data_IF_002326990005
#
_entry.id   IF_002326990005
#
_cell.length_a   1.000
_cell.length_b   1.000
_cell.length_c   1.000
_cell.angle_alpha   90.00
_cell.angle_beta   90.00
_cell.angle_gamma   90.00
#
_symmetry.space_group_name_H-M   'P 1'
#
loop_
_entity.id
_entity.type
_entity.pdbx_description
1 polymer ?
#
# COMPACT_ATOMS: atom_id res chain seq x y z
N UNK A 1 30.75 -45.56 -51.07
CA UNK A 1 31.17 -43.94 -50.61
C UNK A 1 30.48 -43.18 -51.26
N UNK A 2 29.97 -41.89 -50.67
CA UNK A 2 28.89 -41.54 -49.47
C UNK A 2 27.42 -41.51 -50.31
N UNK A 3 26.92 -41.09 -48.83
CA UNK A 3 25.34 -40.98 -49.17
C UNK A 3 25.74 -39.24 -48.94
N UNK A 4 24.31 -38.73 -48.89
CA UNK A 4 24.29 -37.78 -48.70
C UNK A 4 21.65 -37.95 -48.32
N UNK A 5 22.15 -38.06 -46.98
CA UNK A 5 20.62 -37.79 -46.35
C UNK A 5 20.32 -36.12 -46.52
N UNK A 6 19.08 -35.92 -47.24
CA UNK A 6 19.30 -34.38 -47.07
C UNK A 6 18.60 -34.21 -45.36
N UNK A 7 18.67 -33.75 -44.20
CA UNK A 7 18.61 -33.67 -43.02
C UNK A 7 17.44 -32.44 -43.26
N UNK A 8 16.37 -32.38 -43.05
CA UNK A 8 15.49 -31.08 -42.63
C UNK A 8 15.56 -30.89 -41.55
N UNK A 9 16.23 -29.72 -41.06
CA UNK A 9 16.84 -29.17 -39.86
C UNK A 9 15.05 -28.18 -39.55
N UNK A 10 14.16 -29.05 -38.30
CA UNK A 10 12.92 -28.35 -38.09
C UNK A 10 13.96 -27.08 -37.01
N UNK A 11 13.97 -25.85 -37.33
CA UNK A 11 14.22 -25.32 -36.36
C UNK A 11 12.85 -25.34 -35.43
N UNK A 12 13.30 -25.40 -34.37
CA UNK A 12 12.28 -25.29 -33.12
C UNK A 12 11.60 -23.74 -32.93
N UNK A 13 10.54 -23.25 -33.10
CA UNK A 13 10.14 -21.93 -33.22
C UNK A 13 10.11 -21.54 -32.14
N UNK A 14 10.49 -20.19 -31.41
CA UNK A 14 10.41 -20.08 -30.42
C UNK A 14 9.10 -19.19 -30.19
N UNK A 15 8.55 -20.30 -29.40
CA UNK A 15 7.47 -19.89 -28.53
C UNK A 15 7.44 -18.94 -27.67
N UNK A 16 7.11 -18.03 -28.27
CA UNK A 16 6.67 -16.61 -27.59
C UNK A 16 5.85 -16.67 -26.38
N UNK A 17 6.67 -16.86 -25.34
CA UNK A 17 5.75 -17.20 -24.57
C UNK A 17 4.53 -15.74 -24.26
N UNK A 18 3.22 -16.49 -24.09
CA UNK A 18 2.30 -15.46 -24.56
C UNK A 18 2.00 -14.92 -22.76
N UNK A 19 2.16 -13.91 -22.36
CA UNK A 19 1.88 -13.04 -21.52
C UNK A 19 0.54 -13.39 -21.01
N UNK A 20 0.47 -14.19 -19.09
CA UNK A 20 -0.82 -14.20 -19.16
C UNK A 20 -1.69 -13.12 -18.97
N UNK A 21 -3.02 -13.67 -19.48
CA UNK A 21 -4.35 -12.95 -19.40
C UNK A 21 -4.96 -12.61 -18.10
N UNK A 22 -5.05 -11.35 -18.27
CA UNK A 22 -5.88 -10.33 -16.39
C UNK A 22 -6.66 -9.88 -16.91
N UNK A 23 -7.85 -10.27 -16.83
CA UNK A 23 -9.29 -9.11 -17.04
C UNK A 23 -8.81 -7.83 -15.99
N UNK A 24 -9.46 -6.48 -16.03
CA UNK A 24 -9.28 -5.21 -15.87
C UNK A 24 -10.73 -5.32 -15.19
N UNK A 25 -11.03 -5.17 -14.05
CA UNK A 25 -12.10 -5.55 -12.62
C UNK A 25 -12.53 -3.75 -12.54
N UNK A 26 -11.76 -3.02 -12.93
CA UNK A 26 -12.14 -1.83 -12.10
C UNK A 26 -11.30 -1.12 -11.04
N UNK A 27 -11.92 0.30 -10.62
CA UNK A 27 -11.96 0.88 -9.09
C UNK A 27 -12.58 0.54 -8.01
N UNK A 28 -12.33 -0.29 -7.20
CA UNK A 28 -13.16 -0.73 -6.37
C UNK A 28 -12.59 0.36 -4.99
N UNK A 29 -13.19 -0.34 -3.87
CA UNK A 29 -12.83 -0.26 -2.35
C UNK A 29 -12.83 -1.12 -1.75
N UNK A 30 -12.22 -1.11 -0.39
CA UNK A 30 -12.27 -2.27 0.41
C UNK A 30 -13.16 -2.08 1.30
N UNK A 31 -13.64 -3.21 2.03
CA UNK A 31 -14.69 -3.58 3.21
C UNK A 31 -16.29 -3.26 2.95
N UNK A 32 -17.46 -3.03 3.42
CA UNK A 32 -18.53 -3.48 3.35
C UNK A 32 -19.04 -1.86 2.55
N UNK A 33 -20.47 -2.13 2.20
CA UNK A 33 -21.21 -1.07 1.35
C UNK A 33 -21.80 -0.08 2.52
N UNK A 34 -21.72 -0.80 3.53
CA UNK A 34 -22.50 0.69 4.66
C UNK A 34 -21.43 1.15 5.07
N UNK A 35 -19.91 1.02 5.25
CA UNK A 35 -19.03 2.01 5.50
C UNK A 35 -18.37 2.54 4.74
N UNK A 36 -18.90 2.56 3.44
CA UNK A 36 -17.93 2.99 2.28
C UNK A 36 -18.09 4.57 2.58
N UNK A 37 -19.05 5.61 2.75
CA UNK A 37 -19.61 6.55 2.76
C UNK A 37 -19.01 7.20 3.52
N UNK A 38 -18.41 6.55 5.07
CA UNK A 38 -17.75 6.92 6.04
C UNK A 38 -15.80 6.84 5.98
N UNK A 39 -15.94 5.77 5.50
CA UNK A 39 -14.26 5.62 5.31
C UNK A 39 -13.47 6.34 4.06
N UNK A 40 -14.87 6.76 2.67
CA UNK A 40 -14.09 7.25 1.75
C UNK A 40 -14.90 8.32 1.41
N UNK A 41 -14.91 9.54 1.95
CA UNK A 41 -16.18 10.66 1.62
C UNK A 41 -15.64 11.24 0.07
N UNK A 42 -14.22 11.46 0.25
CA UNK A 42 -13.82 11.96 -0.90
C UNK A 42 -13.56 11.81 -2.22
N UNK A 43 -13.04 10.44 -1.94
CA UNK A 43 -12.64 9.82 -2.94
C UNK A 43 -14.39 8.64 -3.81
N UNK A 44 -15.38 8.50 -3.29
CA UNK A 44 -16.57 8.43 -3.66
C UNK A 44 -17.39 9.90 -4.26
N UNK A 45 -17.23 10.90 -4.06
CA UNK A 45 -17.78 12.33 -4.45
C UNK A 45 -16.59 12.70 -5.67
N UNK A 46 -15.60 12.21 -5.41
CA UNK A 46 -14.56 12.20 -6.97
C UNK A 46 -15.41 11.09 -8.09
N UNK A 47 -15.44 10.04 -7.71
CA UNK A 47 -16.09 8.93 -8.72
C UNK A 47 -17.26 9.57 -9.40
N UNK A 48 -18.18 10.01 -7.94
CA UNK A 48 -19.93 10.49 -8.71
C UNK A 48 -19.17 11.65 -9.50
N UNK A 49 -18.43 12.84 -9.39
CA UNK A 49 -18.43 13.48 -10.73
C UNK A 49 -17.78 13.06 -11.70
N UNK A 50 -16.28 12.27 -11.60
CA UNK A 50 -16.34 11.01 -12.79
C UNK A 50 -17.20 10.89 -13.95
N UNK A 51 -18.07 10.39 -13.21
CA UNK A 51 -19.32 9.39 -14.09
C UNK A 51 -20.69 10.41 -14.22
N UNK A 52 -20.88 11.72 -13.81
CA UNK A 52 -21.67 13.16 -14.01
C UNK A 52 -21.07 13.46 -15.11
N UNK A 53 -19.39 14.10 -15.59
CA UNK A 53 -18.64 14.02 -16.40
C UNK A 53 -18.50 13.36 -17.50
N UNK A 54 -19.11 12.11 -17.29
CA UNK A 54 -19.07 11.16 -18.53
C UNK A 54 -17.74 10.11 -18.93
N UNK A 55 -17.02 10.51 -17.44
CA UNK A 55 -15.63 9.49 -17.95
C UNK A 55 -15.47 9.19 -16.75
N UNK A 56 -16.12 7.95 -16.05
CA UNK A 56 -16.34 7.26 -15.32
C UNK A 56 -14.61 6.54 -14.83
N UNK A 57 -14.37 6.33 -13.87
CA UNK A 57 -13.08 6.01 -13.23
C UNK A 57 -12.33 4.85 -14.12
N UNK A 58 -13.52 3.58 -14.53
CA UNK A 58 -12.97 2.52 -15.67
C UNK A 58 -12.37 3.19 -17.05
N UNK A 59 -12.78 4.33 -17.22
CA UNK A 59 -12.47 4.95 -18.70
C UNK A 59 -10.97 5.58 -18.11
N UNK A 60 -10.84 6.01 -17.39
CA UNK A 60 -9.65 6.53 -16.87
C UNK A 60 -8.54 5.93 -16.40
N UNK A 61 -8.84 4.44 -15.82
CA UNK A 61 -7.92 3.46 -15.91
C UNK A 61 -7.04 2.84 -17.13
N UNK A 62 -8.33 2.79 -18.17
CA UNK A 62 -8.17 2.28 -19.21
C UNK A 62 -6.85 3.06 -20.16
N UNK A 63 -7.10 4.44 -19.94
CA UNK A 63 -6.28 5.59 -20.42
C UNK A 63 -5.13 5.40 -19.79
N UNK A 64 -4.86 5.40 -18.63
CA UNK A 64 -3.59 5.18 -17.82
C UNK A 64 -2.83 4.02 -18.68
N UNK A 65 -3.31 2.89 -18.44
CA UNK A 65 -2.91 1.66 -19.05
C UNK A 65 -2.56 1.91 -20.56
N UNK A 66 -3.43 2.38 -21.41
CA UNK A 66 -2.70 2.55 -22.94
C UNK A 66 -1.30 3.60 -22.77
N UNK A 67 -1.08 4.38 -22.04
CA UNK A 67 -0.18 5.01 -21.80
C UNK A 67 1.08 4.66 -21.02
N UNK A 68 0.62 3.38 -20.27
CA UNK A 68 2.01 2.59 -19.87
C UNK A 68 1.71 1.00 -19.92
N UNK A 69 1.72 0.31 -20.82
CA UNK A 69 1.14 -1.04 -21.56
C UNK A 69 1.46 -1.82 -20.29
N UNK A 70 1.12 -2.79 -19.76
CA UNK A 70 1.77 -3.85 -18.82
C UNK A 70 3.10 -4.71 -20.09
N UNK A 71 4.19 -4.64 -19.80
CA UNK A 71 4.57 -5.40 -20.74
C UNK A 71 4.74 -7.12 -20.07
N UNK A 72 4.53 -7.41 -18.86
CA UNK A 72 4.22 -8.75 -18.63
C UNK A 72 3.10 -9.14 -18.84
N UNK A 73 1.97 -8.70 -18.96
CA UNK A 73 0.49 -9.31 -18.93
C UNK A 73 0.00 -9.21 -19.89
N UNK A 74 -1.03 -9.30 -20.48
CA UNK A 74 -2.40 -9.29 -21.33
C UNK A 74 -3.39 -8.93 -20.98
N UNK A 75 -3.81 -7.55 -20.52
CA UNK A 75 -4.73 -6.71 -19.99
C UNK A 75 -6.13 -6.99 -21.10
N UNK A 76 -6.85 -8.10 -20.86
CA UNK A 76 -8.66 -8.12 -21.31
C UNK A 76 -9.43 -7.06 -20.54
N UNK A 77 -10.26 -6.54 -21.52
CA UNK A 77 -11.05 -5.37 -21.04
C UNK A 77 -12.00 -6.15 -20.72
N UNK A 78 -13.20 -7.11 -20.59
CA UNK A 78 -14.12 -7.14 -20.24
C UNK A 78 -13.56 -8.88 -19.04
N UNK A 79 -14.53 -8.73 -17.93
CA UNK A 79 -14.34 -10.09 -17.08
C UNK A 79 -15.04 -10.84 -17.70
N UNK A 80 -16.30 -10.98 -18.72
CA UNK A 80 -16.70 -11.96 -19.51
C UNK A 80 -16.08 -12.47 -20.20
N UNK A 81 -14.84 -11.63 -20.61
CA UNK A 81 -14.59 -12.70 -22.07
C UNK A 81 -13.18 -13.94 -21.23
N UNK A 82 -13.54 -13.66 -20.10
CA UNK A 82 -12.81 -14.41 -18.99
C UNK A 82 -13.61 -15.99 -18.74
N UNK A 83 -15.15 -16.23 -18.97
CA UNK A 83 -15.89 -16.99 -18.80
C UNK A 83 -15.72 -18.08 -19.91
N UNK A 84 -15.34 -19.59 -19.15
CA UNK A 84 -15.36 -21.12 -19.96
C UNK A 84 -13.42 -20.73 -20.23
N UNK A 85 -12.46 -20.11 -19.65
CA UNK A 85 -11.33 -20.12 -19.69
C UNK A 85 -10.93 -21.43 -18.59
N UNK A 86 -9.62 -21.56 -19.00
CA UNK A 86 -8.87 -22.03 -17.72
C UNK A 86 -8.12 -21.33 -16.59
N UNK A 87 -7.71 -20.15 -17.22
CA UNK A 87 -7.34 -19.23 -16.19
C UNK A 87 -7.65 -18.24 -16.20
N UNK A 88 -8.41 -17.25 -15.14
CA UNK A 88 -9.40 -16.25 -15.43
C UNK A 88 -9.24 -15.48 -14.12
N UNK A 89 -7.87 -14.67 -14.30
CA UNK A 89 -6.98 -14.22 -13.27
C UNK A 89 -7.80 -12.53 -14.01
N UNK A 90 -8.06 -11.74 -12.47
CA UNK A 90 -8.60 -10.25 -13.04
C UNK A 90 -7.56 -9.23 -11.97
N UNK A 91 -7.81 -8.40 -12.19
CA UNK A 91 -6.83 -6.99 -11.45
C UNK A 91 -8.18 -5.93 -11.22
N UNK A 92 -7.56 -5.46 -9.97
CA UNK A 92 -8.67 -4.22 -9.29
C UNK A 92 -7.53 -3.05 -9.25
N UNK A 93 -8.22 -1.93 -9.19
CA UNK A 93 -7.60 -0.63 -8.33
C UNK A 93 -8.14 -0.98 -7.03
N UNK A 94 -8.31 -1.18 -6.02
CA UNK A 94 -8.54 -1.14 -4.80
C UNK A 94 -8.21 -0.02 -3.89
N UNK A 95 -9.00 0.79 -3.44
CA UNK A 95 -9.01 2.00 -2.29
C UNK A 95 -8.91 1.03 -0.74
N UNK A 96 -7.92 1.57 -0.40
CA UNK A 96 -7.90 0.68 1.16
C UNK A 96 -8.37 1.72 2.55
N UNK A 97 -7.65 2.98 2.16
CA UNK A 97 -7.68 4.15 2.96
C UNK A 97 -7.28 5.93 2.12
N UNK A 98 -8.00 6.46 3.12
CA UNK A 98 -8.10 7.85 2.27
C UNK A 98 -7.77 9.05 3.74
N UNK A 99 -7.08 9.85 3.37
CA UNK A 99 -7.07 10.75 4.53
C UNK A 99 -6.96 12.59 3.98
N UNK A 100 -7.56 12.84 4.45
CA UNK A 100 -7.67 14.59 3.96
C UNK A 100 -7.69 15.15 5.61
N UNK A 101 -6.46 16.16 5.84
CA UNK A 101 -6.37 16.74 6.98
C UNK A 101 -5.74 18.29 6.52
N UNK A 102 -6.42 19.17 7.40
CA UNK A 102 -6.01 20.55 7.66
C UNK A 102 -5.66 20.88 8.68
N UNK A 103 -4.23 21.10 8.74
CA UNK A 103 -3.36 22.07 9.94
C UNK A 103 -3.14 23.32 9.84
N UNK A 104 -3.17 23.69 10.74
CA UNK A 104 -2.95 25.56 11.01
C UNK A 104 -1.48 25.34 11.34
N UNK A 105 -0.67 26.06 10.49
CA UNK A 105 0.69 26.87 10.97
C UNK A 105 1.26 28.43 10.37
N UNK A 106 1.20 28.49 11.70
CA UNK A 106 1.49 30.10 11.81
C UNK A 106 1.00 31.06 10.68
N UNK A 107 -0.53 30.98 10.73
CA UNK A 107 -1.37 32.12 10.02
C UNK A 107 -1.60 31.37 8.86
N UNK A 108 -1.46 30.13 8.45
CA UNK A 108 -1.25 29.32 7.27
C UNK A 108 -2.26 27.77 7.64
N UNK A 109 -2.94 27.50 6.28
CA UNK A 109 -3.32 26.02 6.90
C UNK A 109 -2.71 25.19 5.53
N UNK A 110 -2.31 24.18 6.23
CA UNK A 110 -1.81 23.24 5.63
C UNK A 110 -2.59 22.11 5.39
N UNK A 111 -3.05 21.69 3.59
CA UNK A 111 -3.86 20.83 3.60
C UNK A 111 -2.73 19.50 2.92
N UNK A 112 -3.41 18.15 3.85
CA UNK A 112 -2.64 16.83 3.15
C UNK A 112 -3.92 16.35 2.61
N UNK A 113 -3.55 15.72 1.61
CA UNK A 113 -4.45 14.68 1.24
C UNK A 113 -3.61 13.02 0.71
N UNK A 114 -3.85 11.92 0.89
CA UNK A 114 -3.24 10.79 1.03
C UNK A 114 -4.14 9.88 0.37
N UNK A 115 -4.33 9.20 -0.41
CA UNK A 115 -4.60 8.30 -0.93
C UNK A 115 -3.93 7.16 -0.75
N UNK A 116 -4.23 5.51 -0.25
CA UNK A 116 -3.62 4.17 -0.55
C UNK A 116 -4.56 3.41 -1.10
N UNK A 117 -4.26 3.05 -2.06
CA UNK A 117 -4.80 1.52 -2.86
C UNK A 117 -3.77 0.54 -3.19
N UNK A 118 -4.29 -0.41 -3.91
CA UNK A 118 -3.53 -1.42 -3.93
C UNK A 118 -3.79 -2.34 -5.70
N UNK A 119 -2.97 -2.58 -6.37
CA UNK A 119 -3.16 -3.49 -7.79
C UNK A 119 -3.60 -4.74 -6.93
N UNK A 120 -5.05 -5.12 -7.13
CA UNK A 120 -5.63 -7.09 -6.06
C UNK A 120 -5.72 -7.42 -7.70
N UNK A 121 -4.45 -8.46 -7.68
CA UNK A 121 -5.07 -9.44 -8.64
C UNK A 121 -5.88 -11.08 -7.90
N UNK A 122 -6.40 -11.39 -8.33
CA UNK A 122 -7.47 -12.37 -8.00
C UNK A 122 -7.53 -13.29 -8.92
N UNK A 123 -8.01 -14.59 -8.36
CA UNK A 123 -8.74 -15.52 -9.52
C UNK A 123 -9.93 -15.84 -9.24
N UNK A 124 -10.42 -15.05 -11.20
CA UNK A 124 -12.49 -15.10 -10.58
C UNK A 124 -12.90 -15.81 -10.46
N UNK A 125 -12.50 -17.48 -11.01
CA UNK A 125 -13.34 -18.57 -10.93
C UNK A 125 -13.69 -18.65 -9.03
N UNK A 126 -12.46 -18.63 -8.64
CA UNK A 126 -12.60 -19.49 -7.01
C UNK A 126 -12.74 -18.13 -6.09
N UNK A 127 -12.58 -17.13 -6.82
CA UNK A 127 -12.47 -15.45 -5.88
C UNK A 127 -11.86 -15.43 -5.09
N UNK A 128 -10.61 -16.23 -5.13
CA UNK A 128 -8.99 -15.59 -4.11
C UNK A 128 -7.93 -14.73 -4.88
N UNK A 129 -7.83 -14.15 -3.83
CA UNK A 129 -6.57 -13.18 -3.75
C UNK A 129 -5.31 -14.09 -4.30
N UNK A 130 -4.81 -13.80 -5.19
CA UNK A 130 -3.58 -14.02 -5.82
C UNK A 130 -2.06 -12.91 -5.50
N UNK A 131 -2.26 -12.51 -5.58
CA UNK A 131 -1.37 -10.97 -5.61
C UNK A 131 -1.84 -9.40 -4.70
N UNK A 132 -0.97 -8.82 -4.08
CA UNK A 132 -1.55 -7.07 -4.11
C UNK A 132 -0.22 -6.57 -4.37
N UNK A 133 -0.32 -5.39 -5.04
CA UNK A 133 0.62 -3.84 -5.25
C UNK A 133 0.27 -2.98 -4.31
N UNK A 134 0.48 -2.54 -3.15
CA UNK A 134 0.48 -1.42 -2.83
C UNK A 134 0.45 0.11 -3.80
N UNK A 135 -0.34 0.93 -3.54
CA UNK A 135 -0.15 2.50 -4.42
C UNK A 135 -0.99 3.60 -3.39
N UNK A 136 0.38 4.47 -3.40
CA UNK A 136 -0.29 5.80 -2.60
C UNK A 136 0.03 6.99 -3.47
N UNK A 137 -0.53 8.05 -3.30
CA UNK A 137 0.50 8.96 -3.46
C UNK A 137 -0.67 9.86 -2.48
N UNK A 138 0.22 11.03 -2.16
CA UNK A 138 0.00 11.92 -0.97
C UNK A 138 -0.14 13.78 -1.82
N UNK A 139 -0.95 14.45 -1.36
CA UNK A 139 -0.36 16.02 -2.34
C UNK A 139 -0.51 16.59 -1.00
N UNK A 140 0.79 18.00 -0.52
CA UNK A 140 0.38 18.75 0.39
C UNK A 140 0.42 19.89 -0.46
N UNK A 141 -0.46 21.08 0.33
CA UNK A 141 -1.04 22.49 -0.23
C UNK A 141 -0.89 23.14 0.75
N UNK A 142 -0.57 24.60 0.52
CA UNK A 142 -0.89 25.51 1.76
C UNK A 142 -1.84 26.86 0.81
N UNK A 143 -2.73 27.14 2.17
CA UNK A 143 -3.81 28.25 2.02
C UNK A 143 -3.17 29.34 3.19
N UNK A 144 -3.47 30.85 2.86
CA UNK A 144 -3.68 31.62 3.80
C UNK A 144 -5.16 32.17 4.84
N UNK A 145 -5.78 30.96 4.35
CA UNK A 145 -7.08 30.47 5.13
C UNK A 145 -7.27 29.25 5.18
N UNK A 146 -8.61 28.66 5.57
CA UNK A 146 -8.83 27.78 5.49
C UNK A 146 -9.19 26.72 4.34
N UNK A 147 -9.24 26.07 3.56
CA UNK A 147 -9.27 25.62 2.06
C UNK A 147 -11.42 25.60 2.34
N UNK A 148 -11.59 25.87 1.30
CA UNK A 148 -13.34 25.43 0.75
C UNK A 148 -13.07 23.92 0.50
N UNK A 149 -14.47 23.59 0.63
CA UNK A 149 -14.65 21.97 0.30
C UNK A 149 -14.15 22.02 -1.83
N UNK A 150 -14.54 22.70 -1.91
CA UNK A 150 -14.23 23.08 -3.53
C UNK A 150 -12.83 22.83 -3.64
N UNK A 151 -11.75 23.82 -2.89
CA UNK A 151 -10.38 23.23 -3.50
C UNK A 151 -9.96 22.22 -2.43
N UNK A 152 -10.51 21.73 -1.88
CA UNK A 152 -10.49 20.07 -0.90
C UNK A 152 -10.30 19.47 -2.06
N UNK A 153 -11.97 19.69 -2.86
CA UNK A 153 -12.18 18.16 -4.23
C UNK A 153 -11.27 18.77 -5.44
N UNK A 154 -10.24 19.58 -5.74
CA UNK A 154 -9.59 19.89 -6.32
C UNK A 154 -8.18 19.28 -6.06
N UNK A 155 -7.43 19.46 -5.08
CA UNK A 155 -6.44 18.14 -4.64
C UNK A 155 -6.86 16.64 -4.13
N UNK A 156 -7.92 16.39 -4.35
CA UNK A 156 -8.56 14.80 -4.21
C UNK A 156 -8.25 14.42 -5.43
N UNK A 157 -8.92 15.37 -6.36
CA UNK A 157 -9.00 15.09 -7.96
C UNK A 157 -7.25 14.85 -8.09
N UNK A 158 -6.51 16.13 -8.31
CA UNK A 158 -4.81 15.90 -7.98
C UNK A 158 -4.04 14.51 -7.96
N UNK A 159 -5.29 13.95 -6.61
CA UNK A 159 -3.90 12.71 -6.21
C UNK A 159 -4.36 11.73 -7.18
N UNK A 160 -5.74 11.86 -7.40
CA UNK A 160 -6.01 10.39 -8.40
C UNK A 160 -5.62 10.66 -9.97
N UNK A 161 -5.63 11.85 -10.68
CA UNK A 161 -4.78 12.21 -11.53
C UNK A 161 -3.37 12.57 -11.86
N UNK A 162 -2.98 13.37 -10.80
CA UNK A 162 -1.61 13.65 -10.82
C UNK A 162 -1.57 15.12 -10.66
N UNK A 163 -0.16 15.79 -9.93
CA UNK A 163 -0.49 16.61 -9.45
C UNK A 163 1.30 17.20 -8.91
N UNK A 164 1.72 18.68 -9.50
CA UNK A 164 2.94 19.06 -9.11
C UNK A 164 3.98 18.04 -10.29
N UNK A 165 3.61 17.88 -11.51
CA UNK A 165 4.47 16.83 -12.45
C UNK A 165 4.75 15.51 -11.83
N UNK A 166 4.06 15.01 -11.05
CA UNK A 166 3.99 13.78 -10.45
C UNK A 166 2.82 12.77 -10.80
N UNK A 167 3.34 11.55 -11.00
CA UNK A 167 2.06 10.45 -11.38
C UNK A 167 1.08 10.62 -10.21
N UNK A 168 -0.18 10.41 -10.72
CA UNK A 168 -1.66 9.87 -9.73
C UNK A 168 -1.68 8.73 -9.20
N UNK A 169 -2.68 8.22 -8.65
CA UNK A 169 -2.90 6.77 -8.27
C UNK A 169 -3.62 6.25 -9.86
N UNK A 170 -4.19 6.96 -10.49
CA UNK A 170 -4.35 5.85 -12.21
C UNK A 170 -3.15 5.68 -12.51
N UNK A 171 -2.40 6.89 -13.33
CA UNK A 171 -0.48 6.61 -13.68
C UNK A 171 0.00 5.39 -12.61
N UNK A 172 0.21 5.20 -10.99
CA UNK A 172 0.45 4.64 -10.59
C UNK A 172 0.17 3.26 -10.25
N UNK A 173 -1.01 3.19 -10.76
CA UNK A 173 -1.55 1.66 -10.66
C UNK A 173 -0.92 1.46 -12.23
N UNK A 174 -1.19 2.23 -13.13
CA UNK A 174 -0.54 1.88 -15.06
C UNK A 174 0.77 1.11 -14.54
N UNK A 175 1.59 1.88 -14.06
CA UNK A 175 3.08 1.97 -13.89
C UNK A 175 3.26 0.72 -12.81
N UNK A 176 2.90 0.00 -11.81
CA UNK A 176 2.60 -1.05 -11.38
C UNK A 176 2.12 -2.12 -12.15
N UNK A 177 1.03 -1.95 -13.09
CA UNK A 177 0.87 -2.72 -14.07
C UNK A 177 1.48 -3.75 -14.92
N UNK A 178 2.88 -2.16 -15.54
CA UNK A 178 4.08 -2.71 -16.01
C UNK A 178 4.88 -3.76 -15.69
N UNK A 179 5.10 -3.62 -14.70
CA UNK A 179 5.76 -3.96 -13.76
C UNK A 179 5.59 -5.53 -12.96
N UNK A 180 4.22 -5.64 -12.67
CA UNK A 180 4.01 -6.93 -11.81
C UNK A 180 3.76 -7.96 -13.00
N UNK A 181 4.08 -9.64 -11.78
CA UNK A 181 4.14 -10.32 -12.49
C UNK A 181 3.14 -11.67 -12.02
N UNK A 182 2.70 -12.59 -12.31
CA UNK A 182 1.76 -13.56 -11.81
C UNK A 182 2.45 -14.46 -10.86
N UNK A 183 2.79 -14.82 -10.02
CA UNK A 183 3.19 -15.74 -8.99
C UNK A 183 3.43 -17.21 -10.58
N UNK A 184 4.94 -17.17 -10.09
CA UNK A 184 5.06 -18.96 -10.57
C UNK A 184 4.28 -19.92 -9.63
N UNK A 185 3.79 -21.17 -10.35
CA UNK A 185 3.09 -22.35 -9.19
C UNK A 185 3.40 -22.40 -7.84
N UNK A 186 5.16 -21.79 -7.05
CA UNK A 186 5.53 -22.32 -6.48
C UNK A 186 5.67 -20.79 -5.81
N UNK A 187 5.29 -19.40 -5.90
CA UNK A 187 5.74 -18.65 -5.16
C UNK A 187 4.93 -18.55 -4.08
N UNK A 188 5.56 -18.03 -3.06
CA UNK A 188 4.77 -17.88 -1.45
C UNK A 188 4.11 -16.85 -1.36
N UNK A 189 3.07 -16.92 -0.49
CA UNK A 189 2.53 -15.58 0.18
C UNK A 189 3.13 -14.80 1.69
N UNK A 190 3.21 -13.71 1.91
CA UNK A 190 3.29 -13.28 2.87
C UNK A 190 1.99 -12.06 3.31
N UNK A 191 1.85 -11.87 4.91
CA UNK A 191 0.64 -11.44 5.25
C UNK A 191 0.54 -11.01 6.48
N UNK A 192 0.85 -9.22 6.37
CA UNK A 192 0.40 -9.04 7.91
C UNK A 192 -0.69 -9.81 8.83
N UNK A 193 -0.57 -10.35 9.50
CA UNK A 193 -1.48 -11.26 10.12
C UNK A 193 -1.73 -10.47 11.61
N UNK A 194 -0.77 -10.29 12.18
CA UNK A 194 -1.02 -9.60 13.98
C UNK A 194 -0.52 -8.28 13.89
N UNK A 195 -1.56 -7.38 14.57
CA UNK A 195 -1.24 -6.18 14.46
C UNK A 195 -2.14 -5.66 15.80
N UNK A 196 -0.60 -5.43 17.27
CA UNK A 196 -1.52 -4.54 18.46
C UNK A 196 -0.90 -3.28 18.49
N UNK A 197 -1.51 -2.31 18.94
CA UNK A 197 -1.39 -1.33 19.36
C UNK A 197 -1.27 -0.70 21.22
N UNK A 198 -0.20 -1.18 21.97
CA UNK A 198 0.08 -0.59 23.01
C UNK A 198 -1.24 0.74 23.41
N UNK A 199 -1.39 0.69 24.81
CA UNK A 199 -2.15 1.67 25.32
C UNK A 199 -1.37 3.41 25.00
N UNK A 200 0.26 2.72 25.05
CA UNK A 200 0.90 4.18 25.24
C UNK A 200 1.06 5.06 23.92
N UNK A 201 0.95 3.90 22.78
CA UNK A 201 1.04 4.35 21.41
C UNK A 201 -0.51 5.40 21.11
N UNK A 202 -1.82 4.53 21.84
CA UNK A 202 -2.96 4.90 21.26
C UNK A 202 -3.40 6.37 22.05
N UNK A 203 -2.73 6.82 23.05
CA UNK A 203 -2.68 8.40 23.83
C UNK A 203 -2.21 9.54 22.44
N UNK A 204 -1.40 8.94 21.59
CA UNK A 204 -1.33 10.05 20.25
C UNK A 204 -1.95 9.90 19.16
N UNK A 205 -3.01 9.27 19.16
CA UNK A 205 -3.15 8.64 17.51
C UNK A 205 -4.74 9.41 17.97
N UNK A 206 -5.28 9.86 16.54
CA UNK A 206 -6.63 10.74 16.35
C UNK A 206 -7.78 10.19 17.05
N UNK A 207 -8.90 10.31 17.29
CA UNK A 207 -9.92 10.12 17.82
C UNK A 207 -10.45 9.21 16.48
N UNK A 208 -10.72 9.81 15.20
CA UNK A 208 -11.14 9.06 14.19
C UNK A 208 -10.04 7.97 13.51
N UNK A 209 -9.16 7.70 13.97
CA UNK A 209 -8.61 6.40 13.85
C UNK A 209 -9.02 5.25 14.89
N UNK A 210 -9.14 5.72 16.37
CA UNK A 210 -9.09 5.37 17.38
C UNK A 210 -10.64 4.73 17.30
N UNK A 211 -11.86 5.50 17.00
CA UNK A 211 -12.94 4.86 16.77
C UNK A 211 -13.64 3.35 16.16
N UNK A 212 -12.27 2.67 16.18
CA UNK A 212 -12.48 1.16 16.09
C UNK A 212 -11.01 0.66 16.69
N UNK A 213 -10.91 -0.53 17.23
CA UNK A 213 -9.21 -1.10 17.26
C UNK A 213 -8.96 -1.61 15.48
N UNK A 214 -10.14 -2.45 15.41
CA UNK A 214 -9.67 -2.58 13.82
C UNK A 214 -9.17 -1.63 12.55
N UNK A 215 -9.61 -0.09 12.81
CA UNK A 215 -9.37 1.02 12.60
C UNK A 215 -7.83 1.59 12.49
N UNK A 216 -7.48 1.25 13.71
CA UNK A 216 -6.07 1.49 14.25
C UNK A 216 -5.08 0.98 13.32
N UNK A 217 -5.30 -1.18 13.82
CA UNK A 217 -4.87 -1.76 12.95
C UNK A 217 -4.69 -1.71 12.19
N UNK A 218 -5.41 -1.68 10.87
CA UNK A 218 -5.69 -1.53 10.02
C UNK A 218 -4.53 -0.45 9.15
N UNK A 219 -4.73 0.69 9.87
CA UNK A 219 -3.98 1.93 9.40
C UNK A 219 -2.20 1.48 9.81
N UNK A 220 -2.40 0.71 10.41
CA UNK A 220 -0.38 0.40 10.76
C UNK A 220 -0.10 -0.87 10.17
N UNK A 221 -0.74 -2.19 9.59
CA UNK A 221 -0.43 -2.68 8.82
C UNK A 221 -0.40 -2.04 7.43
N UNK A 222 -0.92 -1.14 7.12
CA UNK A 222 -0.98 -0.32 5.50
C UNK A 222 0.11 0.24 5.86
N UNK A 223 0.21 0.59 6.63
CA UNK A 223 2.05 1.58 6.59
C UNK A 223 3.19 0.69 6.64
N UNK A 224 3.20 -0.86 7.23
CA UNK A 224 3.75 -1.89 7.61
C UNK A 224 3.98 -2.47 5.89
N UNK A 225 3.07 -2.90 5.36
CA UNK A 225 2.80 -3.78 3.87
C UNK A 225 3.03 -2.62 2.49
N UNK A 226 2.58 -1.17 2.94
CA UNK A 226 3.16 -0.51 1.50
C UNK A 226 4.39 0.08 1.96
N UNK A 227 5.17 0.23 2.88
CA UNK A 227 6.75 0.26 3.05
C UNK A 227 7.18 -1.34 2.35
N UNK A 228 6.89 -2.32 2.67
CA UNK A 228 7.69 -3.67 2.50
C UNK A 228 7.46 -4.13 0.83
N UNK A 229 6.21 -3.53 0.42
CA UNK A 229 5.70 -3.75 -1.24
C UNK A 229 6.54 -2.73 -1.80
N UNK A 230 6.32 -1.38 -1.76
CA UNK A 230 7.00 -0.29 -2.37
C UNK A 230 8.50 -0.33 -2.62
N UNK A 231 9.45 -0.98 -1.12
CA UNK A 231 10.34 -0.33 -1.13
C UNK A 231 11.64 -1.80 -1.17
N UNK A 232 11.10 -2.66 -0.71
CA UNK A 232 11.44 -4.12 -0.81
C UNK A 232 11.39 -5.00 -1.83
N UNK A 233 10.10 -4.42 -2.71
CA UNK A 233 9.32 -5.16 -3.51
C UNK A 233 8.81 -6.78 -3.78
N UNK A 234 8.17 -6.74 -2.87
CA UNK A 234 7.07 -7.98 -1.92
C UNK A 234 6.25 -7.84 -2.25
N UNK A 235 5.29 -8.40 -3.00
CA UNK A 235 3.90 -8.61 -2.93
C UNK A 235 3.15 -9.14 -1.23
N UNK A 236 2.41 -8.38 -0.74
CA UNK A 236 1.74 -8.46 0.30
C UNK A 236 0.37 -8.80 0.54
N UNK A 237 0.01 -10.09 0.73
CA UNK A 237 -1.44 -10.39 0.95
C UNK A 237 -1.81 -9.38 1.96
N UNK A 238 -3.60 -8.57 1.72
CA UNK A 238 -4.04 -7.77 2.13
C UNK A 238 -4.44 -7.98 4.13
N UNK A 239 -3.77 -6.96 4.82
CA UNK A 239 -4.58 -7.19 6.00
C UNK A 239 -5.98 -7.58 6.12
N UNK A 240 -6.57 -7.92 6.64
CA UNK A 240 -8.19 -8.19 6.71
C UNK A 240 -8.40 -8.68 8.62
N UNK A 241 -8.76 -7.54 9.40
CA UNK A 241 -9.40 -7.92 10.29
C UNK A 241 -10.59 -7.23 10.11
N UNK A 242 -11.90 -7.91 11.24
CA UNK A 242 -12.93 -7.04 11.10
C UNK A 242 -13.99 -7.19 10.20
N UNK A 243 -13.44 -6.52 8.66
CA UNK A 243 -14.49 -6.93 7.64
C UNK A 243 -13.88 -7.79 6.96
N UNK A 244 -13.28 -8.89 7.48
CA UNK A 244 -13.05 -10.47 6.89
C UNK A 244 -13.70 -11.41 7.75
N UNK A 245 -15.01 -11.77 7.91
CA UNK A 245 -15.58 -13.27 8.39
C UNK A 245 -15.17 -14.52 7.54
N UNK A 246 -14.43 -14.79 8.25
CA UNK A 246 -13.75 -16.46 7.69
C UNK A 246 -12.34 -15.75 6.45
N UNK A 247 -12.02 -15.05 6.73
CA UNK A 247 -10.60 -14.40 5.93
C UNK A 247 -11.27 -14.55 4.68
N UNK A 248 -12.31 -13.83 4.24
CA UNK A 248 -13.57 -12.96 3.22
C UNK A 248 -13.01 -11.43 2.80
N UNK A 249 -12.45 -10.99 2.20
CA UNK A 249 -12.23 -9.74 1.81
C UNK A 249 -13.79 -8.78 0.95
N UNK A 250 -14.23 -8.19 1.31
CA UNK A 250 -15.59 -7.66 0.24
C UNK A 250 -14.91 -6.64 -0.39
N UNK A 251 -14.96 -6.47 -1.76
CA UNK A 251 -15.04 -5.48 -2.34
C UNK A 251 -16.02 -5.21 -3.38
N UNK A 252 -16.28 -3.87 -3.33
CA UNK A 252 -17.21 -3.28 -4.12
C UNK A 252 -16.50 -2.31 -5.26
N UNK A 253 -16.86 -2.75 -6.56
CA UNK A 253 -16.52 -1.82 -7.66
C UNK A 253 -17.64 -0.89 -8.04
N UNK A 254 -16.60 -0.08 -8.25
CA UNK A 254 -17.46 1.40 -9.04
C UNK A 254 -18.85 1.16 -9.70
N UNK A 255 -18.97 -0.20 -10.95
CA UNK A 255 -19.81 -0.17 -11.26
C UNK A 255 -20.89 -0.98 -10.40
N UNK A 256 -20.98 -1.55 -9.50
CA UNK A 256 -22.04 -1.73 -8.82
C UNK A 256 -22.05 -3.38 -8.22
N UNK A 257 -21.15 -4.36 -8.92
CA UNK A 257 -20.87 -5.04 -8.49
C UNK A 257 -20.32 -5.14 -7.02
N UNK A 258 -20.26 -6.08 -6.20
CA UNK A 258 -19.38 -6.92 -4.92
C UNK A 258 -19.37 -8.43 -4.77
N UNK A 259 -17.72 -8.18 -4.98
CA UNK A 259 -17.05 -9.31 -4.84
C UNK A 259 -16.32 -9.33 -3.34
N UNK A 260 -16.48 -11.14 -2.83
CA UNK A 260 -16.23 -11.55 -1.82
C UNK A 260 -14.77 -12.74 -2.09
N UNK A 261 -13.80 -11.99 -1.93
CA UNK A 261 -12.44 -12.39 -2.26
C UNK A 261 -11.73 -13.66 -1.08
N UNK A 262 -11.78 -14.69 -1.09
CA UNK A 262 -11.08 -15.50 0.06
C UNK A 262 -9.77 -15.17 0.01
N UNK A 263 -8.70 -14.61 1.11
CA UNK A 263 -7.37 -14.44 1.32
C UNK A 263 -7.21 -16.01 1.14
N UNK A 264 -5.80 -16.28 0.48
CA UNK A 264 -5.14 -17.24 0.65
C UNK A 264 -4.28 -17.66 2.04
N UNK A 265 -4.07 -18.50 2.66
CA UNK A 265 -3.23 -18.60 4.08
C UNK A 265 -1.73 -18.56 3.49
N UNK A 266 -1.20 -17.35 4.36
CA UNK A 266 0.24 -17.12 4.50
C UNK A 266 1.17 -18.03 4.58
N UNK A 267 2.09 -18.13 3.70
CA UNK A 267 2.71 -19.26 3.89
C UNK A 267 3.96 -18.48 4.90
N UNK A 268 4.08 -16.99 4.96
CA UNK A 268 4.87 -16.47 6.07
C UNK A 268 3.97 -15.33 6.12
N UNK A 269 4.05 -15.10 8.28
CA UNK A 269 3.08 -13.98 8.79
C UNK A 269 4.18 -12.88 8.65
N UNK A 270 3.23 -11.86 9.14
CA UNK A 270 4.42 -10.22 10.02
C UNK A 270 3.30 -10.18 11.12
N UNK A 271 4.13 -10.46 11.98
CA UNK A 271 3.30 -9.33 13.32
C UNK A 271 4.36 -8.05 13.65
N UNK A 272 2.91 -6.94 13.86
CA UNK A 272 3.65 -5.52 13.88
C UNK A 272 3.16 -5.12 15.42
N UNK A 273 4.02 -4.69 16.44
CA UNK A 273 3.69 -3.97 17.69
C UNK A 273 3.79 -2.98 17.15
N UNK A 274 3.06 -1.56 17.51
CA UNK A 274 3.48 -0.22 18.18
C UNK A 274 3.22 -0.11 19.50
N UNK A 275 4.69 0.03 19.92
CA UNK A 275 4.65 0.23 20.87
C UNK A 275 4.58 1.33 21.76
N UNK A 276 4.89 2.57 21.43
CA UNK A 276 4.90 3.82 22.00
C UNK A 276 4.71 4.91 20.70
N UNK A 277 4.41 6.09 20.83
CA UNK A 277 4.62 7.44 20.44
C UNK A 277 4.87 8.41 21.68
N UNK A 278 6.09 8.97 21.19
CA UNK A 278 6.72 9.90 22.54
C UNK A 278 7.24 11.13 21.76
N UNK A 279 6.33 12.17 22.50
CA UNK A 279 7.01 13.87 21.65
C UNK A 279 8.04 13.86 22.88
N UNK A 280 9.27 14.26 22.33
CA UNK A 280 10.35 14.80 23.37
C UNK A 280 11.16 16.55 22.56
N UNK A 281 11.12 17.29 23.66
CA UNK A 281 11.88 18.69 23.50
C UNK A 281 12.92 18.58 23.05
N UNK A 282 13.30 18.74 21.96
CA UNK A 282 14.90 18.86 21.59
C UNK A 282 15.75 19.98 21.25
N UNK A 283 15.21 21.36 21.48
CA UNK A 283 15.86 22.31 20.92
C UNK A 283 15.11 23.57 21.83
N UNK A 284 15.03 24.74 21.49
CA UNK A 284 14.23 26.07 21.37
C UNK A 284 15.33 27.05 21.84
N UNK A 285 14.59 28.22 20.84
CA UNK A 285 15.58 29.39 20.46
C UNK A 285 14.15 30.42 20.53
N UNK A 286 14.55 31.80 20.76
CA UNK A 286 13.02 32.59 20.52
C UNK A 286 11.93 32.82 19.43
N UNK A 287 13.10 32.22 18.38
CA UNK A 287 12.25 32.11 17.37
C UNK A 287 10.95 30.62 17.31
N UNK A 288 11.39 29.78 18.29
CA UNK A 288 10.50 28.55 18.05
C UNK A 288 11.19 27.35 19.06
N UNK A 289 10.53 26.50 19.00
CA UNK A 289 10.47 25.54 20.02
C UNK A 289 11.47 24.23 18.78
N UNK A 290 11.93 23.02 19.06
CA UNK A 290 11.94 21.68 17.99
C UNK A 290 11.83 20.78 19.12
N UNK A 291 11.34 19.82 18.58
CA UNK A 291 10.54 18.57 19.04
C UNK A 291 10.54 17.35 18.40
N UNK A 292 11.05 16.17 19.13
CA UNK A 292 11.28 14.45 18.61
C UNK A 292 9.93 14.13 18.65
N UNK A 293 9.43 13.45 17.56
CA UNK A 293 8.68 12.62 17.63
C UNK A 293 9.35 11.26 17.51
N UNK A 294 9.10 10.48 18.27
CA UNK A 294 9.85 9.26 18.27
C UNK A 294 8.61 8.14 18.38
N UNK A 295 9.37 6.93 17.52
CA UNK A 295 7.66 5.74 17.29
C UNK A 295 8.68 4.67 17.48
N UNK A 296 7.81 3.72 18.60
CA UNK A 296 8.29 2.50 18.93
C UNK A 296 8.17 1.68 18.49
N UNK A 297 8.24 0.57 17.47
CA UNK A 297 7.51 -0.94 17.30
C UNK A 297 8.21 -2.23 17.41
N UNK A 298 8.05 -3.15 17.34
CA UNK A 298 8.30 -4.16 17.15
C UNK A 298 8.20 -4.99 15.58
N UNK A 299 8.60 -5.64 15.25
CA UNK A 299 8.51 -6.44 14.00
C UNK A 299 8.89 -7.76 13.86
N UNK A 300 7.72 -8.89 13.93
CA UNK A 300 7.99 -10.34 13.95
C UNK A 300 8.01 -10.54 12.18
N UNK A 301 8.70 -11.52 11.55
CA UNK A 301 8.23 -11.86 10.15
C UNK A 301 8.57 -13.90 10.54
N UNK A 302 8.28 -14.69 10.49
CA UNK A 302 8.01 -16.38 10.59
C UNK A 302 7.16 -16.50 9.78
N UNK A 303 7.79 -18.26 9.21
CA UNK A 303 7.28 -19.50 8.67
C UNK A 303 6.43 -19.97 10.27
N UNK A 304 5.05 -20.16 9.88
CA UNK A 304 3.97 -20.37 10.97
C UNK A 304 4.36 -22.24 10.92
N UNK A 305 4.74 -22.42 9.91
CA UNK A 305 4.68 -24.26 9.75
C UNK A 305 6.08 -24.94 10.54
N UNK A 306 7.18 -24.31 10.70
CA UNK A 306 8.22 -24.62 11.32
C UNK A 306 8.66 -23.96 12.46
N UNK A 307 8.04 -23.13 12.44
CA UNK A 307 8.40 -21.55 13.70
C UNK A 307 9.22 -21.03 13.07
N UNK A 308 10.35 -20.92 11.91
CA UNK A 308 11.25 -20.83 12.00
C UNK A 308 11.15 -18.84 11.68
N UNK A 309 12.15 -18.15 12.46
CA UNK A 309 11.92 -16.71 12.62
C UNK A 309 13.01 -16.02 11.82
N UNK A 310 12.57 -14.99 10.64
CA UNK A 310 13.62 -14.33 10.27
C UNK A 310 13.68 -13.06 10.38
N UNK A 311 12.66 -12.39 11.13
CA UNK A 311 12.90 -11.10 12.01
C UNK A 311 12.39 -11.55 13.42
N UNK A 312 12.80 -10.83 14.06
CA UNK A 312 12.08 -10.54 15.21
C UNK A 312 13.16 -9.27 16.00
N UNK A 313 13.04 -8.36 16.27
CA UNK A 313 13.18 -6.91 16.40
C UNK A 313 12.33 -5.92 17.01
N UNK A 314 12.72 -4.79 17.99
CA UNK A 314 12.25 -3.60 18.30
C UNK A 314 13.06 -2.45 17.84
N UNK A 315 12.16 -1.53 17.15
CA UNK A 315 12.84 -0.67 16.24
C UNK A 315 12.33 0.78 16.88
N UNK A 316 13.04 1.82 16.89
CA UNK A 316 13.12 3.32 17.30
C UNK A 316 13.23 4.46 16.09
N UNK A 317 12.36 5.05 15.77
CA UNK A 317 12.82 6.14 14.69
C UNK A 317 12.53 7.22 15.18
N UNK A 318 12.89 8.70 15.09
CA UNK A 318 12.32 9.97 15.32
C UNK A 318 12.26 11.09 14.14
N UNK A 319 11.30 11.86 14.18
CA UNK A 319 11.09 12.80 13.39
C UNK A 319 11.35 14.23 13.96
N UNK A 320 12.03 15.05 13.07
CA UNK A 320 12.45 16.37 13.94
C UNK A 320 11.19 17.83 13.16
N UNK A 321 10.53 17.57 14.25
CA UNK A 321 9.27 19.20 13.53
C UNK A 321 9.80 20.42 14.66
N UNK A 322 10.06 21.46 13.74
CA UNK A 322 9.92 23.11 14.31
C UNK A 322 8.46 23.27 14.71
N UNK A 323 8.60 24.07 16.02
CA UNK A 323 7.02 24.43 15.99
C UNK A 323 7.46 26.28 16.18
N UNK A 324 7.09 27.07 15.12
CA UNK A 324 7.34 28.77 15.61
C UNK A 324 6.76 29.15 16.72
N UNK A 325 7.57 30.03 17.54
CA UNK A 325 7.02 31.02 18.49
C UNK A 325 5.43 31.50 18.76
N UNK A 326 5.10 31.79 17.32
CA UNK A 326 3.48 32.11 16.75
C UNK A 326 2.34 31.03 16.94
N UNK A 327 3.16 29.75 16.62
CA UNK A 327 2.01 28.78 16.63
C UNK A 327 1.29 28.24 17.83
N UNK A 328 -0.21 28.73 18.42
CA UNK A 328 -0.52 28.75 19.46
C UNK A 328 -1.48 27.18 19.50
N UNK A 329 -1.44 26.44 18.18
CA UNK A 329 -2.12 25.10 18.45
C UNK A 329 -1.22 24.43 17.22
N UNK A 330 -0.69 22.92 17.71
CA UNK A 330 0.24 21.30 17.07
C UNK A 330 -0.46 20.78 17.00
N UNK A 331 -0.79 20.03 15.84
CA UNK A 331 -1.26 18.49 15.66
C UNK A 331 -0.08 17.90 15.40
N UNK A 332 0.02 17.21 16.28
CA UNK A 332 1.32 16.13 16.63
C UNK A 332 1.18 14.73 16.07
N UNK A 333 -0.11 15.00 15.47
CA UNK A 333 -0.21 13.25 14.69
C UNK A 333 0.73 13.22 13.74
N UNK A 334 0.41 14.37 12.48
CA UNK A 334 0.98 14.16 11.48
C UNK A 334 2.57 13.85 11.63
N UNK A 335 3.10 14.42 12.28
CA UNK A 335 4.57 14.02 12.79
C UNK A 335 4.96 12.63 13.66
N UNK A 336 3.85 12.31 14.62
CA UNK A 336 4.06 10.97 14.83
C UNK A 336 3.93 10.48 13.49
N UNK A 337 2.69 10.24 12.38
CA UNK A 337 2.63 9.39 11.65
C UNK A 337 3.82 9.52 10.56
N UNK A 338 4.86 10.44 10.30
CA UNK A 338 5.78 10.29 9.32
C UNK A 338 6.94 9.59 10.09
N UNK A 339 7.39 9.85 11.63
CA UNK A 339 7.69 8.80 12.23
C UNK A 339 7.60 7.24 12.15
N UNK A 340 6.38 7.02 12.58
CA UNK A 340 6.14 5.20 12.09
C UNK A 340 6.11 4.93 10.27
N UNK A 341 5.76 5.70 9.44
CA UNK A 341 5.99 5.97 8.29
C UNK A 341 7.50 5.63 8.38
N UNK A 342 8.38 6.63 8.36
CA UNK A 342 9.46 6.61 8.31
C UNK A 342 10.58 5.78 8.53
N UNK A 343 10.11 4.63 10.24
CA UNK A 343 10.31 3.63 10.41
C UNK A 343 10.46 2.32 9.51
N UNK A 344 9.36 2.14 8.95
CA UNK A 344 8.88 0.95 8.28
C UNK A 344 9.33 1.07 6.53
N UNK A 345 9.57 2.58 6.25
CA UNK A 345 9.93 2.45 5.08
C UNK A 345 11.58 2.54 4.95
N UNK A 346 12.27 2.85 6.01
CA UNK A 346 13.54 2.61 6.35
C UNK A 346 14.35 1.31 6.80
N UNK A 347 13.82 0.49 7.17
CA UNK A 347 13.70 -0.72 7.29
C UNK A 347 13.73 -1.78 6.43
N UNK A 348 12.73 -1.20 5.37
CA UNK A 348 11.66 -1.99 3.96
C UNK A 348 13.63 -2.06 2.99
N UNK A 349 13.77 -0.33 3.18
CA UNK A 349 15.05 -0.27 2.24
C UNK A 349 16.18 -1.16 2.98
N UNK A 350 16.49 -1.18 4.27
CA UNK A 350 17.34 -2.03 4.41
C UNK A 350 17.28 -3.75 3.89
N UNK A 351 16.41 -4.08 3.88
CA UNK A 351 15.94 -5.31 3.29
C UNK A 351 16.19 -5.16 2.41
N UNK A 352 15.88 -4.87 1.27
CA UNK A 352 16.21 -4.40 -0.20
C UNK A 352 17.49 -4.11 -0.14
N UNK A 353 18.37 -3.83 0.21
CA UNK A 353 19.88 -3.98 0.59
C UNK A 353 20.73 -2.71 -0.02
N UNK A 354 19.55 -1.40 0.46
CA UNK A 354 20.06 -0.14 0.60
C UNK A 354 20.86 0.42 1.90
N UNK A 355 20.29 1.73 2.42
CA UNK A 355 21.63 1.91 3.73
C UNK A 355 20.90 1.19 4.74
N UNK A 356 22.16 0.40 5.70
CA UNK A 356 21.50 -0.16 6.95
C UNK A 356 21.74 0.59 7.94
N UNK A 357 22.67 1.58 7.81
CA UNK A 357 23.29 2.67 9.17
C UNK A 357 22.24 2.91 9.59
N UNK A 358 21.27 3.03 9.37
CA UNK A 358 20.22 3.28 10.26
C UNK A 358 19.48 2.65 11.38
N UNK A 359 19.70 1.16 10.45
CA UNK A 359 18.87 0.06 11.35
C UNK A 359 19.61 -0.77 12.61
N UNK A 360 21.12 -0.92 12.30
CA UNK A 360 22.26 -1.02 13.26
C UNK A 360 21.75 0.19 14.30
N UNK A 361 21.20 1.21 14.50
CA UNK A 361 21.43 1.52 15.27
C UNK A 361 19.98 1.94 16.06
N UNK A 362 19.28 2.05 15.35
CA UNK A 362 17.70 2.12 15.81
C UNK A 362 16.81 0.73 16.16
N UNK A 363 17.98 -1.19 15.44
CA UNK A 363 17.05 -1.87 16.39
C UNK A 363 17.44 -2.29 17.45
N UNK A 364 16.81 -2.50 18.12
CA UNK A 364 17.26 -3.55 19.64
C UNK A 364 18.13 -4.87 19.52
N UNK A 365 17.66 -5.63 18.49
CA UNK A 365 18.35 -7.10 18.28
C UNK A 365 19.64 -7.08 18.08
N UNK A 366 20.74 -7.74 18.81
CA UNK A 366 22.39 -7.60 18.47
C UNK A 366 22.02 -8.31 16.97
N UNK A 367 21.93 -9.09 16.33
CA UNK A 367 21.98 -9.57 14.89
C UNK A 367 21.05 -8.99 13.80
N UNK A 368 20.78 -8.13 13.59
CA UNK A 368 19.67 -7.42 13.09
C UNK A 368 20.09 -7.29 11.50
N UNK A 369 21.90 -7.41 11.28
CA UNK A 369 22.12 -7.56 9.98
C UNK A 369 21.76 -8.83 9.48
N UNK A 370 22.12 -9.82 10.10
CA UNK A 370 21.72 -11.54 9.87
C UNK A 370 20.27 -11.96 9.64
N UNK A 371 19.27 -10.91 10.25
CA UNK A 371 17.94 -11.42 9.94
C UNK A 371 17.50 -10.18 9.09
N UNK A 372 18.28 -9.34 8.66
CA UNK A 372 17.82 -8.71 7.43
C UNK A 372 17.73 -9.49 6.22
N UNK A 373 19.65 -9.88 6.08
CA UNK A 373 19.84 -11.02 5.28
C UNK A 373 19.10 -11.99 5.12
N UNK A 374 18.49 -12.47 6.14
CA UNK A 374 17.61 -13.73 5.90
C UNK A 374 16.22 -13.25 5.73
N UNK A 375 15.99 -12.39 6.15
CA UNK A 375 14.37 -11.87 5.59
C UNK A 375 14.47 -11.15 3.88
N UNK A 376 15.72 -11.27 3.32
CA UNK A 376 15.96 -10.36 2.11
C UNK A 376 15.89 -11.72 1.28
N UNK A 377 16.75 -12.65 1.50
CA UNK A 377 16.86 -14.05 1.22
C UNK A 377 15.26 -15.21 0.68
N UNK A 378 14.15 -15.00 2.09
CA UNK A 378 12.69 -15.22 2.58
C UNK A 378 11.94 -14.18 1.16
N UNK A 379 12.34 -12.44 1.09
CA UNK A 379 11.57 -11.99 -0.08
C UNK A 379 11.84 -12.60 -1.70
N UNK A 380 12.78 -12.92 -1.78
CA UNK A 380 13.28 -13.65 -2.88
C UNK A 380 11.88 -14.60 -3.21
N UNK A 381 11.99 -15.27 -2.65
CA UNK A 381 11.18 -16.54 -2.86
C UNK A 381 9.27 -16.43 -2.68
N UNK A 382 9.04 -14.91 -2.21
CA UNK A 382 7.70 -14.60 -2.58
C UNK A 382 7.65 -13.37 -3.92
N UNK A 383 8.42 -12.79 -3.95
CA UNK A 383 8.79 -12.08 -5.82
C UNK A 383 8.27 -13.09 -6.74
#
# INVERSE_FOLDING_TARGET
MPFAAAASSLLPGLALAQGSEVALAGLAYSGDAASLSQRFPFSTAYEKALKAGGKPAHAMLREAIAQAPAGKLKLVTQIDELKGRDQAVAVALVVGAETVSVEQLAGLHKLFVLIRAQALFFDFKSMSVIRAYPISFGHIDIFDRRPTDAEVAVRVRGVYEGAAGKPGIFTRFATTLAGASLPAATSRTLQITRVTIKPEATGSIPEYLRSASTVTETWAADLVGEALSTRAGVPIVPYAKGYAVGNVMSMRISDGDVYNLKLPKPDYEIGVELSALRKVKYGGAAAGESFIYGSYASLRIEEPLSGKVYMNTALKNGEVKLVPSTQTYVDDFPAFYDSVNGLFVKLAEAIDGRDAKWVKAAAAAPDIDKQINDTRELFKLCK
#
